data_IF_842608167386
#
_entry.id   IF_842608167386
#
_cell.length_a   1.000
_cell.length_b   1.000
_cell.length_c   1.000
_cell.angle_alpha   90.00
_cell.angle_beta   90.00
_cell.angle_gamma   90.00
#
_symmetry.space_group_name_H-M   'P 1'
#
loop_
_entity.id
_entity.type
_entity.pdbx_description
1 polymer ?
#
# COMPACT_ATOMS: atom_id res chain seq x y z
N UNK A 1 5.95 6.04 -10.40
CA UNK A 1 5.22 6.58 -10.10
C UNK A 1 5.24 8.05 -9.99
N UNK A 2 3.53 8.53 -11.01
CA UNK A 2 3.41 9.78 -11.75
C UNK A 2 3.00 10.32 -10.15
N UNK A 3 4.09 11.38 -9.50
CA UNK A 3 3.49 12.18 -7.96
C UNK A 3 3.15 13.27 -9.40
N UNK A 4 1.82 13.71 -8.86
CA UNK A 4 1.37 15.36 -8.45
C UNK A 4 1.58 16.53 -9.66
N UNK A 5 0.74 16.00 -11.04
CA UNK A 5 0.15 16.84 -11.73
C UNK A 5 -1.29 16.73 -12.62
N UNK A 6 -1.23 15.35 -12.47
CA UNK A 6 -1.96 14.54 -13.28
C UNK A 6 -3.59 14.98 -12.84
N UNK A 7 -4.38 15.75 -13.74
CA UNK A 7 -5.15 16.35 -13.69
C UNK A 7 -6.35 15.00 -13.50
N UNK A 8 -7.22 14.45 -12.45
CA UNK A 8 -8.37 13.30 -12.57
C UNK A 8 -8.94 13.75 -13.89
N UNK A 9 -9.40 14.61 -14.51
CA UNK A 9 -10.41 14.65 -15.26
C UNK A 9 -9.94 14.37 -16.66
N UNK A 10 -10.94 13.75 -17.36
CA UNK A 10 -10.79 12.89 -18.93
C UNK A 10 -9.36 13.34 -19.56
N UNK A 11 -9.24 14.15 -19.44
CA UNK A 11 -7.89 14.54 -20.66
C UNK A 11 -6.47 14.07 -19.76
N UNK A 12 -6.66 14.48 -18.28
CA UNK A 12 -5.47 14.02 -17.21
C UNK A 12 -5.44 12.71 -17.76
N UNK A 13 -6.25 11.37 -17.95
CA UNK A 13 -6.45 10.21 -17.58
C UNK A 13 -6.28 9.45 -18.74
N UNK A 14 -7.05 10.26 -19.88
CA UNK A 14 -6.30 9.76 -21.95
C UNK A 14 -4.36 10.17 -21.76
N UNK A 15 -4.28 10.98 -21.18
CA UNK A 15 -2.58 11.26 -21.20
C UNK A 15 -2.19 9.94 -20.32
N UNK A 16 -2.29 9.60 -19.08
CA UNK A 16 -1.87 8.76 -18.52
C UNK A 16 -2.05 7.50 -19.68
N UNK A 17 -3.30 7.03 -20.16
CA UNK A 17 -3.38 5.67 -21.47
C UNK A 17 -2.34 6.03 -22.19
N UNK A 18 -1.90 7.29 -23.21
CA UNK A 18 -1.49 7.35 -24.54
C UNK A 18 0.34 7.15 -23.67
N UNK A 19 0.45 7.69 -22.67
CA UNK A 19 1.44 7.33 -22.35
C UNK A 19 2.11 6.03 -21.85
N UNK A 20 1.27 5.20 -20.93
CA UNK A 20 1.41 3.82 -20.70
C UNK A 20 1.38 3.10 -22.19
N UNK A 21 0.73 3.46 -22.71
CA UNK A 21 0.67 2.27 -23.93
C UNK A 21 1.89 2.97 -24.77
N UNK A 22 2.25 4.28 -24.82
CA UNK A 22 3.47 4.49 -25.84
C UNK A 22 5.02 3.89 -25.35
N UNK A 23 4.87 3.18 -23.83
CA UNK A 23 5.62 2.49 -23.51
C UNK A 23 5.57 0.97 -23.10
N UNK A 24 4.56 0.18 -23.64
CA UNK A 24 4.07 -0.73 -23.53
C UNK A 24 3.47 -1.12 -21.88
N UNK A 25 3.38 -0.31 -20.99
CA UNK A 25 2.73 -0.56 -19.82
C UNK A 25 0.96 -0.67 -19.49
N UNK A 26 1.09 -0.76 -18.35
CA UNK A 26 -0.74 -1.02 -17.71
C UNK A 26 -0.22 -0.29 -16.53
N UNK A 27 -1.20 0.57 -16.44
CA UNK A 27 -1.99 0.71 -14.96
C UNK A 27 -2.30 -0.13 -14.08
N UNK A 28 -1.99 -0.28 -13.05
CA UNK A 28 -2.08 -1.65 -12.33
C UNK A 28 -2.79 -1.08 -10.84
N UNK A 29 -2.56 0.11 -10.82
CA UNK A 29 -3.20 0.47 -9.37
C UNK A 29 -3.67 2.34 -9.58
N UNK A 30 -4.63 2.50 -8.67
CA UNK A 30 -4.54 4.51 -8.57
C UNK A 30 -3.98 4.06 -6.80
N UNK A 31 -3.34 5.12 -6.51
CA UNK A 31 -2.93 5.51 -5.46
C UNK A 31 -3.64 6.46 -4.75
N UNK A 32 -4.61 6.54 -3.69
CA UNK A 32 -5.35 7.50 -3.02
C UNK A 32 -4.03 8.26 -1.66
N UNK A 33 -4.27 9.28 -1.82
CA UNK A 33 -3.58 10.08 -0.36
C UNK A 33 -3.95 9.94 0.24
N UNK A 34 -5.16 9.90 0.80
CA UNK A 34 -6.10 10.08 1.85
C UNK A 34 -5.41 9.84 3.43
N UNK A 35 -6.35 10.96 4.10
CA UNK A 35 -6.12 10.93 5.77
C UNK A 35 -7.37 10.59 6.18
N UNK A 36 -8.20 9.96 6.80
CA UNK A 36 -9.67 9.46 7.02
C UNK A 36 -9.70 10.67 8.62
N UNK A 37 -8.59 10.27 9.80
CA UNK A 37 -8.42 11.08 10.45
C UNK A 37 -8.01 11.81 10.49
N UNK A 38 -9.81 13.29 10.92
CA UNK A 38 -9.05 14.57 10.22
C UNK A 38 -10.52 15.57 11.64
N UNK A 39 -9.61 16.80 11.52
CA UNK A 39 -10.36 17.73 12.86
C UNK A 39 -11.68 18.40 12.51
N UNK A 40 -12.41 18.07 11.65
CA UNK A 40 -13.59 18.29 10.98
C UNK A 40 -14.46 17.70 10.01
N UNK A 41 -15.67 17.89 10.06
CA UNK A 41 -16.30 16.88 8.88
C UNK A 41 -16.19 17.36 7.38
N UNK A 42 -15.67 18.66 6.90
CA UNK A 42 -15.77 19.00 6.11
C UNK A 42 -14.68 18.75 5.65
N UNK A 43 -13.37 18.26 6.65
CA UNK A 43 -12.22 17.40 6.05
C UNK A 43 -12.11 16.39 5.67
N UNK A 44 -12.91 15.82 6.82
CA UNK A 44 -13.17 14.62 6.63
C UNK A 44 -14.46 14.06 5.02
N UNK A 45 -15.02 14.59 4.74
CA UNK A 45 -15.80 14.53 3.91
C UNK A 45 -15.02 14.70 2.81
N UNK A 46 -14.28 15.50 2.41
CA UNK A 46 -13.00 15.92 1.44
C UNK A 46 -12.59 14.75 1.16
N UNK A 47 -12.24 14.27 2.12
CA UNK A 47 -10.91 12.68 1.59
C UNK A 47 -12.16 11.77 1.17
N UNK A 48 -12.94 11.93 1.36
CA UNK A 48 -13.92 10.45 1.26
C UNK A 48 -14.29 10.80 -0.62
N UNK A 49 -14.60 12.68 -0.66
CA UNK A 49 -14.49 12.87 -1.82
C UNK A 49 -13.16 12.63 -2.54
N UNK A 50 -12.06 12.71 -2.06
CA UNK A 50 -10.50 12.38 -2.91
C UNK A 50 -10.78 10.95 -3.37
N UNK A 51 -10.90 10.58 -2.43
CA UNK A 51 -10.83 8.68 -3.01
C UNK A 51 -11.93 7.94 -3.59
N UNK A 52 -13.16 8.55 -3.84
CA UNK A 52 -14.06 8.23 -5.08
C UNK A 52 -13.63 9.00 -6.70
N UNK A 53 -13.10 9.98 -6.40
CA UNK A 53 -12.61 10.88 -7.39
C UNK A 53 -11.54 9.52 -8.27
N UNK A 54 -10.49 8.44 -6.99
CA UNK A 54 -9.43 7.50 -7.28
C UNK A 54 -10.05 6.69 -7.91
N UNK A 55 -11.30 6.05 -7.07
CA UNK A 55 -12.07 5.20 -7.46
C UNK A 55 -12.47 5.39 -9.36
N UNK A 56 -12.91 6.33 -10.05
CA UNK A 56 -14.08 6.81 -11.17
C UNK A 56 -12.41 7.01 -11.97
N UNK A 57 -10.83 7.17 -11.59
CA UNK A 57 -10.62 7.11 -12.00
C UNK A 57 -9.46 5.73 -12.65
N UNK A 58 -9.66 4.89 -11.30
CA UNK A 58 -9.44 3.51 -11.89
C UNK A 58 -10.24 2.87 -12.57
N UNK A 59 -11.62 2.73 -12.26
CA UNK A 59 -12.67 2.76 -12.93
C UNK A 59 -12.41 3.08 -14.91
N UNK A 60 -12.45 4.43 -14.98
CA UNK A 60 -11.72 5.03 -16.40
C UNK A 60 -10.67 4.44 -17.10
N UNK A 61 -9.43 4.01 -16.04
CA UNK A 61 -8.32 3.51 -16.46
C UNK A 61 -8.26 2.32 -16.80
N UNK A 62 -9.29 1.31 -16.79
CA UNK A 62 -9.74 -0.03 -16.86
C UNK A 62 -8.69 -0.12 -15.85
N UNK A 63 -8.43 -0.33 -14.75
CA UNK A 63 -7.86 -0.34 -13.27
C UNK A 63 -8.28 -1.57 -12.25
N UNK A 64 -8.53 -2.58 -11.26
CA UNK A 64 -9.33 -2.48 -10.68
C UNK A 64 -8.94 -2.29 -9.10
N UNK A 65 -7.85 -1.96 -8.72
CA UNK A 65 -7.31 -1.78 -7.66
C UNK A 65 -6.85 0.21 -7.32
N UNK A 66 -7.40 0.44 -5.96
CA UNK A 66 -7.11 1.53 -5.40
C UNK A 66 -6.90 1.47 -4.08
N UNK A 67 -5.08 1.86 -4.09
CA UNK A 67 -4.81 1.91 -2.82
C UNK A 67 -4.77 2.85 -2.29
N UNK A 68 -5.72 2.59 -0.94
CA UNK A 68 -5.85 3.19 0.60
C UNK A 68 -5.24 3.35 1.48
N UNK A 69 -5.10 5.10 2.02
CA UNK A 69 -4.67 4.79 3.61
C UNK A 69 -5.93 4.51 4.66
N UNK A 70 -5.67 4.58 6.10
CA UNK A 70 -6.40 4.68 6.95
C UNK A 70 -6.34 5.96 7.39
N UNK A 71 -5.27 6.16 8.35
CA UNK A 71 -4.78 7.58 8.56
C UNK A 71 -4.01 7.54 9.84
N UNK A 72 -3.40 8.91 10.44
CA UNK A 72 -2.58 8.96 11.27
C UNK A 72 -2.89 9.21 12.37
N UNK A 73 -2.22 9.30 13.28
CA UNK A 73 -3.06 9.64 14.76
C UNK A 73 -2.60 11.12 15.10
N UNK A 74 -3.91 11.28 15.93
CA UNK A 74 -4.19 12.74 15.52
C UNK A 74 -4.05 13.65 17.39
N UNK A 75 -3.53 14.49 17.40
CA UNK A 75 -3.75 15.05 19.08
C UNK A 75 -4.49 15.49 19.60
N UNK A 76 -5.60 14.92 20.64
CA UNK A 76 -6.59 14.95 20.82
C UNK A 76 -7.77 13.78 20.91
N UNK A 77 -7.38 12.94 19.87
CA UNK A 77 -7.90 11.80 19.48
C UNK A 77 -7.41 10.70 20.29
N UNK A 78 -8.36 9.78 20.86
CA UNK A 78 -8.08 8.33 21.29
C UNK A 78 -7.69 7.45 20.28
N UNK A 79 -6.73 6.62 20.03
CA UNK A 79 -6.81 5.54 19.23
C UNK A 79 -7.71 4.79 18.76
N UNK A 80 -8.87 4.48 19.79
CA UNK A 80 -10.49 4.24 19.47
C UNK A 80 -11.11 4.99 18.33
N UNK A 81 -11.10 6.37 18.83
CA UNK A 81 -11.85 7.55 17.63
C UNK A 81 -11.20 7.94 16.36
N UNK A 82 -9.90 7.71 16.53
CA UNK A 82 -8.98 7.32 15.25
C UNK A 82 -9.28 5.70 14.09
N UNK A 83 -9.38 4.85 14.75
CA UNK A 83 -10.02 3.52 14.40
C UNK A 83 -11.81 3.72 13.96
N UNK A 84 -12.29 4.57 14.55
CA UNK A 84 -13.61 4.44 14.25
C UNK A 84 -14.02 5.49 12.86
N UNK A 85 -12.75 6.58 13.01
CA UNK A 85 -12.97 7.46 12.01
C UNK A 85 -12.67 7.08 9.90
N UNK A 86 -11.67 6.06 10.36
CA UNK A 86 -11.00 5.00 9.61
C UNK A 86 -11.95 4.18 8.97
N UNK A 87 -12.49 3.54 9.93
CA UNK A 87 -14.29 2.50 9.65
C UNK A 87 -14.74 3.41 8.85
N UNK A 88 -15.35 4.38 9.47
CA UNK A 88 -16.94 5.32 9.10
C UNK A 88 -16.22 5.93 7.17
N UNK A 89 -15.05 6.20 7.27
CA UNK A 89 -14.20 6.79 5.74
C UNK A 89 -14.16 5.36 4.95
N UNK A 90 -13.70 4.32 5.20
CA UNK A 90 -14.45 2.98 5.13
C UNK A 90 -15.08 2.65 4.05
N UNK A 91 -16.04 2.77 5.52
CA UNK A 91 -17.52 2.41 4.99
C UNK A 91 -18.61 3.54 3.59
N UNK A 92 -17.80 4.37 3.34
CA UNK A 92 -18.33 5.58 2.68
C UNK A 92 -17.83 5.14 1.14
N UNK A 93 -16.81 4.53 1.27
CA UNK A 93 -16.36 4.28 -0.30
C UNK A 93 -16.00 3.02 -0.80
N UNK A 94 -16.19 2.08 0.48
CA UNK A 94 -16.45 0.60 -0.31
C UNK A 94 -17.45 0.48 -1.05
N UNK A 95 -18.70 1.26 -0.69
CA UNK A 95 -20.06 0.81 -1.00
C UNK A 95 -19.60 1.48 -3.11
N UNK A 96 -19.18 2.58 -2.64
CA UNK A 96 -18.92 3.43 -3.97
C UNK A 96 -18.12 2.43 -4.97
N UNK A 97 -17.03 1.66 -4.53
CA UNK A 97 -16.27 0.97 -5.09
C UNK A 97 -16.67 -0.65 -5.59
N UNK A 98 -17.75 -0.78 -5.03
CA UNK A 98 -18.39 -1.95 -5.36
C UNK A 98 -19.65 -2.05 -6.13
N UNK A 99 -20.03 -0.80 -6.45
CA UNK A 99 -21.19 -0.06 -7.82
C UNK A 99 -19.95 -0.36 -8.88
N UNK A 100 -18.71 -0.21 -8.82
CA UNK A 100 -17.73 0.11 -9.62
C UNK A 100 -16.77 -1.03 -10.46
N UNK A 101 -16.96 -2.19 -9.61
CA UNK A 101 -16.23 -3.33 -9.50
C UNK A 101 -15.03 -3.01 -8.70
N UNK A 102 -14.75 -2.01 -8.48
CA UNK A 102 -12.79 -1.27 -8.21
C UNK A 102 -12.32 -2.49 -6.43
N UNK A 103 -11.30 -2.55 -6.38
CA UNK A 103 -11.16 -3.21 -4.99
C UNK A 103 -10.57 -1.77 -4.36
N UNK A 104 -10.97 -1.94 -3.08
CA UNK A 104 -9.94 -0.58 -2.63
C UNK A 104 -8.42 -1.74 -1.54
N UNK A 105 -7.05 -1.73 -1.59
CA UNK A 105 -6.61 -2.26 -0.68
C UNK A 105 -6.07 -1.40 0.27
N UNK A 106 -6.30 -1.49 1.43
CA UNK A 106 -5.83 -0.66 2.65
C UNK A 106 -4.47 -1.07 2.84
N UNK A 107 -3.67 0.37 2.60
CA UNK A 107 -2.03 -0.39 3.00
C UNK A 107 -1.99 -0.21 4.55
N UNK A 108 -1.27 -1.05 4.95
CA UNK A 108 -0.67 -1.16 6.39
C UNK A 108 0.78 -0.39 6.64
N UNK A 109 0.21 1.06 7.12
CA UNK A 109 1.20 2.40 6.58
C UNK A 109 1.28 3.76 7.76
N UNK A 110 1.94 3.75 8.78
CA UNK A 110 2.12 4.80 9.51
C UNK A 110 1.76 4.10 10.83
N UNK A 111 1.10 4.68 11.77
CA UNK A 111 0.90 4.23 13.24
C UNK A 111 -0.19 3.02 13.73
N UNK A 112 -1.73 3.38 12.76
CA UNK A 112 -2.74 2.44 13.13
C UNK A 112 -2.59 1.33 12.19
N UNK A 113 -2.49 1.16 10.96
CA UNK A 113 -3.05 0.32 10.54
C UNK A 113 -1.85 -0.80 10.16
N UNK A 114 -0.65 -0.51 10.58
CA UNK A 114 0.93 -1.12 10.78
C UNK A 114 0.61 -2.44 12.23
N UNK A 115 -0.41 -1.53 13.07
CA UNK A 115 -0.86 -2.28 14.07
C UNK A 115 -1.69 -3.71 12.86
N UNK A 116 -1.36 -5.02 12.94
CA UNK A 116 -2.17 -6.03 12.78
C UNK A 116 -3.18 -6.60 12.96
N UNK A 117 -3.90 -6.27 14.31
CA UNK A 117 -4.76 -6.79 14.73
C UNK A 117 -6.25 -5.48 14.63
N UNK A 118 -5.39 -3.95 14.38
CA UNK A 118 -6.25 -3.18 14.49
C UNK A 118 -6.52 -3.49 12.68
N UNK A 119 -5.77 -3.17 12.13
CA UNK A 119 -6.29 -3.37 10.25
C UNK A 119 -6.57 -4.55 9.91
N UNK A 120 -7.18 -5.39 10.61
CA UNK A 120 -8.11 -7.01 10.60
C UNK A 120 -9.20 -6.52 11.16
N UNK A 121 -8.97 -5.61 12.60
CA UNK A 121 -10.36 -5.21 12.96
C UNK A 121 -10.92 -4.43 11.81
N UNK A 122 -10.18 -3.39 11.54
CA UNK A 122 -10.94 -2.40 10.72
C UNK A 122 -11.57 -3.11 9.16
N UNK A 123 -10.74 -4.07 8.73
CA UNK A 123 -11.39 -4.94 7.56
C UNK A 123 -12.79 -5.73 8.42
N UNK A 124 -12.80 -6.20 9.35
CA UNK A 124 -14.21 -6.48 9.94
C UNK A 124 -15.43 -5.95 10.06
N UNK A 125 -14.93 -4.72 10.70
CA UNK A 125 -15.73 -3.75 10.99
C UNK A 125 -16.26 -2.97 9.80
N UNK A 126 -15.67 -2.64 8.43
CA UNK A 126 -16.33 -2.57 7.54
C UNK A 126 -17.06 -3.38 7.11
N UNK A 127 -16.84 -4.67 6.97
CA UNK A 127 -17.55 -5.86 6.02
C UNK A 127 -17.93 -5.36 4.96
N UNK A 128 -16.85 -5.52 3.84
CA UNK A 128 -17.38 -4.83 2.72
C UNK A 128 -16.28 -6.06 1.69
N UNK A 129 -16.65 -6.82 0.69
CA UNK A 129 -16.05 -7.71 -0.53
C UNK A 129 -14.89 -6.63 -0.99
N UNK A 130 -15.51 -5.04 -1.26
CA UNK A 130 -14.30 -4.39 -1.73
C UNK A 130 -13.04 -3.94 -0.98
N UNK A 131 -13.55 -4.38 0.19
CA UNK A 131 -12.15 -3.70 1.00
C UNK A 131 -11.23 -5.15 0.93
N UNK A 132 -9.69 -4.72 0.81
CA UNK A 132 -8.58 -5.86 0.99
C UNK A 132 -7.50 -5.05 1.65
N UNK A 133 -6.26 -5.48 1.43
CA UNK A 133 -5.40 -5.06 2.16
C UNK A 133 -4.26 -4.97 0.69
N UNK A 134 -3.95 -3.77 0.88
CA UNK A 134 -1.98 -3.77 -0.30
C UNK A 134 -1.54 -3.98 1.34
N UNK A 135 -0.25 -5.08 1.10
CA UNK A 135 0.20 -5.51 1.95
C UNK A 135 1.74 -5.16 1.33
N UNK A 136 2.24 -3.86 2.29
CA UNK A 136 3.70 -3.55 2.09
C UNK A 136 4.18 -4.30 3.20
N UNK A 137 5.55 -4.70 2.75
CA UNK A 137 6.26 -5.57 3.09
C UNK A 137 7.42 -5.28 4.21
N UNK A 138 7.68 -3.86 3.80
CA UNK A 138 8.88 -2.89 4.66
C UNK A 138 8.09 -2.41 5.94
N UNK A 139 6.99 -2.24 5.74
CA UNK A 139 5.98 -0.90 6.57
C UNK A 139 5.71 -1.87 8.40
N UNK A 140 5.23 -2.70 8.20
CA UNK A 140 5.62 -4.05 9.32
C UNK A 140 6.93 -3.98 10.05
N UNK A 141 7.69 -4.17 9.44
CA UNK A 141 9.04 -4.06 9.83
C UNK A 141 9.93 -3.20 10.29
N UNK A 142 9.45 -2.23 9.96
CA UNK A 142 9.57 -0.38 9.85
C UNK A 142 9.28 -0.15 11.58
N UNK A 143 7.47 -0.43 11.25
CA UNK A 143 7.07 -0.96 13.04
C UNK A 143 7.49 -1.02 14.01
N UNK A 144 8.25 -1.74 13.64
CA UNK A 144 8.89 -2.75 14.20
C UNK A 144 9.07 -4.06 15.43
N UNK A 145 7.98 -4.77 14.59
CA UNK A 145 8.07 -6.13 14.82
C UNK A 145 9.12 -7.15 14.77
N UNK A 146 9.65 -8.29 15.37
CA UNK A 146 10.24 -8.57 14.66
C UNK A 146 10.37 -9.45 13.51
N UNK A 147 11.86 -9.73 13.17
CA UNK A 147 11.41 -10.65 11.53
C UNK A 147 10.13 -11.57 11.66
N UNK A 148 10.51 -12.46 12.02
CA UNK A 148 9.42 -13.76 12.93
C UNK A 148 8.29 -13.21 12.98
N UNK A 149 8.07 -12.22 13.44
CA UNK A 149 6.36 -11.95 13.97
C UNK A 149 5.87 -10.94 12.25
N UNK A 150 7.03 -10.27 11.46
CA UNK A 150 7.06 -9.96 10.35
C UNK A 150 6.25 -11.44 9.27
N UNK A 151 6.93 -12.50 9.16
CA UNK A 151 6.80 -13.65 8.51
C UNK A 151 4.80 -14.06 8.69
N UNK A 152 5.05 -14.49 10.10
CA UNK A 152 3.40 -14.62 10.64
C UNK A 152 2.07 -13.84 10.19
N UNK A 153 2.42 -12.41 10.00
CA UNK A 153 1.76 -11.56 9.54
C UNK A 153 1.44 -11.89 8.02
N UNK A 154 2.63 -11.91 7.53
CA UNK A 154 2.28 -12.08 5.92
C UNK A 154 1.41 -12.97 5.60
N UNK A 155 1.20 -14.21 6.40
CA UNK A 155 0.94 -15.81 6.56
C UNK A 155 -0.40 -14.65 6.53
N UNK A 156 -0.80 -14.37 7.56
CA UNK A 156 -2.41 -14.19 8.20
C UNK A 156 -2.96 -13.17 6.83
N UNK A 157 -2.10 -12.30 6.25
CA UNK A 157 -2.49 -11.20 5.61
C UNK A 157 -2.88 -11.70 4.15
N UNK A 158 -2.19 -12.86 3.75
CA UNK A 158 -2.19 -13.28 2.41
C UNK A 158 -3.70 -13.37 1.53
N UNK A 159 -4.50 -14.36 2.37
CA UNK A 159 -5.59 -14.40 1.86
C UNK A 159 -6.60 -12.99 1.70
N UNK A 160 -6.14 -11.67 2.12
CA UNK A 160 -7.22 -11.08 2.06
C UNK A 160 -6.31 -9.74 1.26
N UNK A 161 -5.07 -10.14 0.85
CA UNK A 161 -4.28 -9.10 0.09
C UNK A 161 -4.98 -8.85 -1.52
N UNK A 162 -4.94 -7.64 -2.17
CA UNK A 162 -5.30 -7.35 -2.98
C UNK A 162 -4.76 -6.80 -4.08
N UNK A 163 -3.60 -6.32 -3.40
CA UNK A 163 -2.01 -5.60 -3.78
C UNK A 163 -1.27 -5.44 -3.18
N UNK A 164 0.23 -5.31 -3.67
CA UNK A 164 1.33 -5.69 -2.72
C UNK A 164 2.16 -4.26 -3.05
N UNK A 165 3.44 -3.61 -1.65
CA UNK A 165 4.30 -2.98 -2.02
C UNK A 165 5.63 -3.74 -1.34
N UNK A 166 6.53 -4.54 -2.75
CA UNK A 166 7.60 -5.03 -2.18
C UNK A 166 9.01 -4.04 -1.70
N UNK A 167 8.94 -4.08 0.03
CA UNK A 167 10.05 -3.14 0.30
C UNK A 167 10.81 -3.66 1.30
N UNK A 168 12.06 -3.36 1.50
CA UNK A 168 12.80 -4.10 2.66
C UNK A 168 13.50 -3.52 3.27
N UNK A 169 14.15 -3.90 4.26
CA UNK A 169 15.61 -3.23 5.17
C UNK A 169 16.22 -4.14 6.04
N UNK A 170 16.93 -3.63 6.60
CA UNK A 170 17.58 -4.14 7.58
C UNK A 170 17.64 -3.90 8.97
N UNK A 171 18.28 -4.74 9.65
CA UNK A 171 17.98 -4.08 11.41
C UNK A 171 18.92 -4.88 11.90
N UNK A 172 19.50 -3.73 13.01
CA UNK A 172 21.00 -4.77 13.70
C UNK A 172 20.21 -5.86 14.93
N UNK A 173 19.18 -5.91 15.26
CA UNK A 173 17.78 -6.57 15.99
C UNK A 173 16.94 -6.95 15.51
N UNK A 174 17.11 -7.97 14.62
CA UNK A 174 16.34 -8.32 13.61
C UNK A 174 15.06 -9.13 14.59
N UNK A 175 15.43 -10.25 15.24
CA UNK A 175 14.40 -11.09 15.72
C UNK A 175 14.30 -10.36 16.94
N UNK A 176 14.32 -9.35 17.28
CA UNK A 176 13.22 -8.53 18.45
C UNK A 176 12.48 -7.63 18.12
N UNK A 177 11.73 -7.45 19.03
CA UNK A 177 10.86 -6.11 18.50
C UNK A 177 11.75 -5.12 19.68
N UNK A 178 11.30 -4.11 18.25
CA UNK A 178 11.87 -2.50 18.28
C UNK A 178 11.20 -1.18 18.36
N UNK A 179 11.73 -0.51 18.45
CA UNK A 179 11.16 1.17 18.36
C UNK A 179 10.98 1.34 17.15
N UNK A 180 9.97 2.16 16.47
CA UNK A 180 9.11 2.34 14.98
C UNK A 180 10.56 3.36 14.53
N UNK A 181 10.51 2.56 13.45
CA UNK A 181 11.76 3.59 12.65
C UNK A 181 13.52 2.67 12.44
N UNK A 182 13.19 1.87 14.10
CA UNK A 182 14.58 1.25 14.17
C UNK A 182 15.34 0.44 12.83
N UNK A 183 14.60 0.48 11.62
CA UNK A 183 15.25 -0.23 10.02
C UNK A 183 15.64 0.67 9.44
N UNK A 184 16.63 0.70 8.77
CA UNK A 184 17.34 1.06 7.71
C UNK A 184 16.47 0.23 6.10
N UNK A 185 16.18 1.14 5.36
CA UNK A 185 15.43 0.52 3.86
C UNK A 185 16.46 0.46 3.49
N UNK A 186 16.77 -0.69 2.56
CA UNK A 186 17.46 -1.21 1.37
C UNK A 186 16.97 -1.48 0.16
N UNK A 187 17.51 -1.62 -0.81
CA UNK A 187 17.42 -2.33 -2.34
C UNK A 187 16.97 -3.80 -1.85
N UNK A 188 15.75 -4.27 -2.77
CA UNK A 188 15.26 -5.49 -1.87
C UNK A 188 15.90 -6.91 -1.64
N UNK A 189 16.76 -7.36 -2.87
CA UNK A 189 18.10 -7.91 -2.07
C UNK A 189 18.72 -8.24 -0.73
N UNK A 190 18.86 -6.80 -0.77
CA UNK A 190 19.65 -6.42 0.81
C UNK A 190 18.80 -6.37 1.89
N UNK A 191 17.89 -6.81 1.84
CA UNK A 191 16.86 -7.19 3.17
C UNK A 191 16.71 -7.61 3.90
N UNK A 192 16.74 -7.66 5.39
CA UNK A 192 16.36 -9.18 5.99
C UNK A 192 15.20 -9.46 5.79
N UNK A 193 14.26 -8.86 5.09
CA UNK A 193 12.40 -9.76 4.73
C UNK A 193 13.29 -10.80 3.52
N UNK A 194 13.11 -12.40 3.08
CA UNK A 194 12.61 -13.64 2.37
C UNK A 194 11.54 -12.67 1.57
N UNK A 195 11.81 -11.90 0.68
CA UNK A 195 10.75 -11.33 -0.55
C UNK A 195 10.66 -12.51 -1.30
N UNK A 196 11.30 -13.36 -1.66
CA UNK A 196 11.15 -14.78 -2.53
C UNK A 196 10.34 -15.72 -1.87
N UNK A 197 10.29 -15.69 -1.04
CA UNK A 197 9.33 -16.52 0.49
C UNK A 197 8.00 -16.14 0.18
N UNK A 198 7.95 -14.77 0.89
CA UNK A 198 6.92 -14.03 0.32
C UNK A 198 5.90 -14.42 -0.74
N UNK A 199 6.21 -13.86 -2.08
CA UNK A 199 5.80 -14.10 -3.14
C UNK A 199 5.33 -15.41 -3.30
N UNK A 200 6.09 -16.24 -3.24
CA UNK A 200 5.84 -17.90 -3.34
C UNK A 200 4.42 -18.40 -2.48
N UNK A 201 4.48 -17.84 -0.73
CA UNK A 201 3.58 -18.11 -0.10
C UNK A 201 2.26 -17.18 -0.63
N UNK A 202 2.60 -16.00 -1.33
CA UNK A 202 1.30 -15.79 -1.73
C UNK A 202 0.61 -16.03 -3.36
N UNK A 203 1.56 -16.60 -3.60
CA UNK A 203 0.99 -17.29 -4.84
C UNK A 203 0.68 -19.09 -4.75
N UNK A 204 0.62 -19.45 -3.54
CA UNK A 204 0.53 -20.77 -2.92
C UNK A 204 -1.25 -20.12 -2.08
N UNK A 205 -1.12 -18.80 -1.62
CA UNK A 205 -2.44 -18.61 -1.13
C UNK A 205 -3.21 -18.24 -1.69
N UNK A 206 -3.14 -18.00 -3.11
CA UNK A 206 -3.93 -17.95 -4.47
C UNK A 206 -4.36 -16.87 -4.70
N UNK A 207 -3.18 -15.50 -4.45
CA UNK A 207 -2.50 -14.47 -5.00
C UNK A 207 -2.73 -14.05 -6.46
N UNK A 208 -3.26 -13.24 -7.11
CA UNK A 208 -2.93 -13.32 -8.68
C UNK A 208 -3.18 -11.67 -9.08
N UNK A 209 -2.41 -10.82 -7.91
CA UNK A 209 -2.34 -9.42 -8.42
C UNK A 209 -0.87 -8.80 -8.72
N UNK A 210 -0.49 -7.89 -8.50
CA UNK A 210 0.49 -7.61 -9.36
C UNK A 210 2.04 -7.40 -7.98
N UNK A 211 2.54 -8.02 -7.96
CA UNK A 211 3.96 -7.76 -7.27
C UNK A 211 4.93 -6.14 -7.75
N UNK A 212 4.24 -4.90 -7.02
CA UNK A 212 4.69 -3.96 -7.35
C UNK A 212 5.96 -3.64 -6.02
N UNK A 213 6.74 -3.04 -6.90
CA UNK A 213 8.28 -2.59 -5.64
C UNK A 213 7.55 -1.33 -5.25
N UNK A 214 8.38 -0.84 -4.34
CA UNK A 214 8.40 0.35 -3.88
C UNK A 214 9.75 0.67 -3.24
N UNK A 215 10.30 1.04 -3.95
CA UNK A 215 12.10 1.65 -3.05
C UNK A 215 11.86 2.91 -2.30
N UNK A 216 12.32 2.70 -1.44
CA UNK A 216 12.56 4.11 -0.40
C UNK A 216 13.95 4.07 0.24
N UNK A 217 15.34 3.19 -0.19
CA UNK A 217 16.25 3.39 0.36
C UNK A 217 17.30 4.20 0.85
N UNK A 218 17.53 4.26 1.56
CA UNK A 218 19.03 5.70 1.58
C UNK A 218 19.41 5.81 0.68
N UNK A 219 19.13 7.21 0.06
CA UNK A 219 19.89 8.38 -1.08
C UNK A 219 19.39 7.98 -2.51
N UNK A 220 18.40 7.04 -2.65
CA UNK A 220 17.37 7.11 -3.94
C UNK A 220 17.30 8.38 -4.40
N UNK A 221 16.94 9.17 -3.84
CA UNK A 221 16.39 10.78 -3.99
C UNK A 221 17.57 11.69 -4.51
N UNK A 222 19.09 11.23 -3.91
CA UNK A 222 20.05 11.79 -4.14
C UNK A 222 21.32 11.15 -4.93
N UNK A 223 20.67 10.11 -5.55
CA UNK A 223 21.30 9.21 -6.44
C UNK A 223 21.36 9.16 -7.99
N UNK A 224 22.19 9.64 -8.72
CA UNK A 224 22.13 9.71 -10.49
C UNK A 224 21.46 8.69 -10.59
N UNK A 225 20.15 9.10 -11.42
CA UNK A 225 19.37 8.16 -12.34
C UNK A 225 19.36 7.15 -12.53
N UNK A 226 20.65 6.80 -13.31
CA UNK A 226 21.18 5.60 -14.30
C UNK A 226 21.46 4.45 -12.59
N UNK A 227 22.11 4.46 -11.42
CA UNK A 227 21.92 4.11 -10.92
C UNK A 227 20.78 3.66 -9.95
N UNK A 228 20.10 4.57 -9.84
CA UNK A 228 18.57 4.49 -9.20
C UNK A 228 18.10 3.07 -10.24
N UNK A 229 18.21 3.16 -11.57
CA UNK A 229 17.53 2.26 -12.52
C UNK A 229 18.15 0.95 -12.57
N UNK A 230 19.68 0.85 -12.28
CA UNK A 230 20.16 -0.46 -12.13
C UNK A 230 19.91 -1.07 -10.70
N UNK A 231 19.36 -0.28 -9.83
CA UNK A 231 18.65 -1.09 -8.56
C UNK A 231 17.55 -1.57 -9.06
N UNK A 232 16.59 -0.71 -9.62
CA UNK A 232 15.32 -1.12 -10.15
C UNK A 232 15.75 -2.21 -10.72
N UNK A 233 16.37 -2.40 -12.17
CA UNK A 233 16.97 -3.44 -12.54
C UNK A 233 17.11 -4.87 -12.06
N UNK A 234 17.69 -4.90 -10.97
CA UNK A 234 17.99 -5.79 -9.76
C UNK A 234 17.25 -6.01 -8.88
N UNK A 235 16.57 -5.25 -8.61
CA UNK A 235 15.06 -5.73 -7.66
C UNK A 235 14.01 -6.24 -8.43
N UNK A 236 13.96 -6.01 -9.81
CA UNK A 236 13.15 -6.67 -10.26
C UNK A 236 13.29 -8.05 -11.12
N UNK A 237 14.75 -8.56 -11.41
CA UNK A 237 15.32 -9.50 -11.56
C UNK A 237 15.27 -10.24 -10.28
N UNK A 238 15.64 -9.86 -9.17
CA UNK A 238 15.57 -10.88 -7.76
C UNK A 238 14.08 -11.29 -8.13
N UNK A 239 13.17 -10.26 -7.64
CA UNK A 239 11.53 -11.01 -7.59
C UNK A 239 11.18 -11.94 -8.30
N UNK A 240 11.65 -11.84 -9.71
CA UNK A 240 11.48 -12.35 -10.73
C UNK A 240 11.80 -13.85 -10.66
N UNK A 241 13.07 -14.24 -9.92
CA UNK A 241 13.73 -15.37 -9.43
C UNK A 241 12.68 -16.27 -8.92
N UNK A 242 12.11 -15.57 -8.06
CA UNK A 242 10.50 -16.40 -7.41
C UNK A 242 9.39 -17.35 -7.88
N UNK A 243 9.29 -17.13 -9.64
CA UNK A 243 8.52 -17.67 -10.77
C UNK A 243 9.10 -18.95 -11.35
#
# INVERSE_FOLDING_TARGET
MFRGTLSFDQEGLRRVEELADSYGFKVTSVNAGNNFVQASRDLFEGQVKGVKMCIDAAFNLGTPVVRVFGGEPMEGKTEEECVRAIVEGLRMVASYAEERGVTLALENHGKITNNVDILLRILDEVDSEALKVNMDTGNFYWYGYSLSEVEEIFERLAPVTAHTHMKNGTAERKYERRKIGEVKLTPLPEGDINLLKVVRMLKEKGYKGVISIEDEFEGWTTLPQEKVVEILKRDVEYLRSAF
#
